data_IF_868960806318
#
_entry.id   IF_868960806318
#
_cell.length_a   1.000
_cell.length_b   1.000
_cell.length_c   1.000
_cell.angle_alpha   90.00
_cell.angle_beta   90.00
_cell.angle_gamma   90.00
#
_symmetry.space_group_name_H-M   'P 1'
#
loop_
_entity.id
_entity.type
_entity.pdbx_description
1 polymer ?
#
# COMPACT_ATOMS: atom_id res chain seq x y z
N UNK A 1 9.35 2.03 5.36
CA UNK A 1 9.74 1.27 6.20
C UNK A 1 8.97 1.00 7.35
N UNK A 2 7.70 1.49 7.85
CA UNK A 2 6.30 1.43 8.53
C UNK A 2 6.11 -0.18 8.52
N UNK A 3 5.34 -0.22 7.36
CA UNK A 3 4.62 -1.55 7.47
C UNK A 3 5.73 -2.73 7.22
N UNK A 4 6.37 -3.04 6.99
CA UNK A 4 7.55 -4.46 7.72
C UNK A 4 7.83 -4.35 8.92
N UNK A 5 8.06 -3.43 9.92
CA UNK A 5 7.92 -3.82 11.21
C UNK A 5 6.42 -4.09 11.94
N UNK A 6 5.17 -3.81 10.93
CA UNK A 6 3.61 -4.50 11.39
C UNK A 6 4.13 -5.93 10.98
N UNK A 7 3.81 -6.33 9.54
CA UNK A 7 4.41 -7.69 9.62
C UNK A 7 5.17 -8.15 10.07
N UNK A 8 6.31 -7.62 10.71
CA UNK A 8 7.15 -8.51 12.02
C UNK A 8 6.12 -8.56 12.92
N UNK A 9 5.87 -7.55 13.76
CA UNK A 9 5.26 -7.60 14.93
C UNK A 9 3.98 -8.73 14.66
N UNK A 10 3.05 -9.18 13.71
CA UNK A 10 2.65 -10.36 13.46
C UNK A 10 3.26 -11.35 13.53
N UNK A 11 4.20 -11.58 12.95
CA UNK A 11 5.07 -13.00 12.98
C UNK A 11 5.74 -13.00 13.83
N UNK A 12 5.77 -11.56 15.16
CA UNK A 12 6.62 -11.97 16.60
C UNK A 12 5.84 -12.84 17.16
N UNK A 13 4.29 -12.64 17.39
CA UNK A 13 3.14 -12.95 18.13
C UNK A 13 2.54 -14.32 16.86
N UNK A 14 3.04 -15.06 16.06
CA UNK A 14 2.57 -15.86 15.08
C UNK A 14 1.37 -15.87 14.44
N UNK A 15 0.89 -14.56 14.44
CA UNK A 15 -0.43 -13.98 13.93
C UNK A 15 -0.58 -14.38 12.29
N UNK A 16 -1.69 -15.20 12.17
CA UNK A 16 -1.81 -15.07 10.45
C UNK A 16 -2.27 -14.05 10.15
N UNK A 17 -1.51 -13.20 8.90
CA UNK A 17 -1.91 -12.04 8.04
C UNK A 17 -1.61 -12.26 6.62
N UNK A 18 -2.47 -11.64 6.30
CA UNK A 18 -1.92 -10.87 4.58
C UNK A 18 -1.17 -9.81 4.46
N UNK A 19 -0.32 -9.73 4.21
CA UNK A 19 0.77 -8.36 4.18
C UNK A 19 -0.07 -6.69 3.55
N UNK A 20 -0.30 -6.22 3.86
CA UNK A 20 -0.90 -5.38 3.13
C UNK A 20 0.28 -4.13 2.77
N UNK A 21 0.28 -3.43 1.69
CA UNK A 21 0.98 -2.41 1.04
C UNK A 21 0.78 -1.26 0.40
N UNK A 22 0.40 -0.69 1.27
CA UNK A 22 -0.16 1.11 0.50
C UNK A 22 0.44 1.90 0.02
N UNK A 23 -0.29 2.26 -0.96
CA UNK A 23 0.28 3.42 -2.07
C UNK A 23 0.23 4.69 -1.29
N UNK A 24 -0.27 5.02 -0.46
CA UNK A 24 0.05 6.53 0.49
C UNK A 24 -1.12 6.52 1.33
N UNK A 25 -1.37 7.74 1.86
CA UNK A 25 -2.77 8.27 2.85
C UNK A 25 -2.39 9.68 2.63
N UNK A 26 -3.10 10.69 2.43
CA UNK A 26 -3.39 11.89 2.19
C UNK A 26 -4.77 12.35 2.39
N UNK A 27 -5.42 12.46 3.58
CA UNK A 27 -6.77 12.79 3.49
C UNK A 27 -7.29 14.56 3.23
N UNK A 28 -6.45 15.43 3.25
CA UNK A 28 -6.84 16.87 3.29
C UNK A 28 -7.99 16.81 2.15
N UNK A 29 -7.94 16.33 0.84
CA UNK A 29 -8.95 16.89 -0.15
C UNK A 29 -10.16 16.26 0.87
N UNK A 30 -10.43 15.54 1.77
CA UNK A 30 -11.64 15.52 2.53
C UNK A 30 -11.34 16.13 3.77
N UNK A 31 -10.62 16.90 4.20
CA UNK A 31 -10.51 18.12 4.98
C UNK A 31 -10.70 19.20 4.43
N UNK A 32 -10.55 19.43 3.15
CA UNK A 32 -10.83 20.79 1.99
C UNK A 32 -12.21 20.78 2.02
N UNK A 33 -13.04 19.72 1.54
CA UNK A 33 -14.23 19.53 1.38
C UNK A 33 -14.68 18.07 2.15
N UNK A 34 -15.66 18.58 3.46
CA UNK A 34 -15.57 17.61 3.81
C UNK A 34 -17.02 16.69 3.89
N UNK A 35 -16.90 15.10 3.92
CA UNK A 35 -18.18 14.66 3.98
C UNK A 35 -19.14 14.13 4.99
N UNK A 36 -20.19 14.36 5.47
CA UNK A 36 -21.11 14.13 6.60
C UNK A 36 -20.79 13.16 7.26
N UNK A 37 -20.03 11.90 7.26
CA UNK A 37 -19.95 10.84 8.20
C UNK A 37 -18.06 11.08 8.45
N UNK A 38 -17.38 12.18 8.40
CA UNK A 38 -15.72 11.86 8.63
C UNK A 38 -15.17 13.52 8.70
N UNK A 39 -14.61 13.62 10.01
CA UNK A 39 -14.16 15.12 10.20
C UNK A 39 -12.70 14.17 10.28
N UNK A 40 -12.16 14.70 9.31
CA UNK A 40 -10.93 14.70 8.89
C UNK A 40 -9.90 15.60 9.24
N UNK A 41 -7.94 15.09 9.78
CA UNK A 41 -7.27 16.02 10.08
C UNK A 41 -6.09 16.69 9.16
N UNK A 42 -5.36 17.57 9.54
CA UNK A 42 -4.17 17.77 8.81
C UNK A 42 -3.36 16.48 8.20
N UNK A 43 -3.23 15.63 9.11
CA UNK A 43 -2.34 14.65 9.22
C UNK A 43 -2.49 13.82 7.79
N UNK A 44 -0.99 13.63 6.93
CA UNK A 44 -0.91 12.80 5.82
C UNK A 44 0.34 12.11 6.32
N UNK A 45 0.56 11.34 5.40
CA UNK A 45 2.31 10.59 4.70
C UNK A 45 2.14 11.49 3.57
N UNK A 46 3.76 11.57 3.62
CA UNK A 46 4.37 12.10 2.18
C UNK A 46 4.10 11.22 1.16
N UNK A 47 3.37 11.56 0.03
CA UNK A 47 3.49 10.08 -1.24
C UNK A 47 4.53 9.80 -1.46
N UNK A 48 4.59 8.18 -1.46
CA UNK A 48 5.94 7.68 -2.10
C UNK A 48 6.46 7.74 -3.35
N UNK A 49 7.39 7.58 -3.38
CA UNK A 49 7.69 7.54 -5.01
C UNK A 49 7.97 6.47 -5.95
N UNK A 50 7.68 6.33 -7.04
CA UNK A 50 7.43 5.07 -7.40
C UNK A 50 8.20 4.02 -7.02
N UNK A 51 9.55 3.53 -7.04
CA UNK A 51 10.74 3.28 -6.70
C UNK A 51 10.85 2.61 -4.72
N UNK A 52 10.05 3.66 -4.54
CA UNK A 52 9.32 3.09 -3.03
C UNK A 52 8.56 2.41 -3.01
N UNK A 53 7.39 2.76 -3.49
CA UNK A 53 6.21 1.67 -3.74
C UNK A 53 6.71 0.68 -4.33
N UNK A 54 7.66 0.40 -4.84
CA UNK A 54 7.97 -0.83 -5.76
C UNK A 54 9.18 -1.58 -5.01
N UNK A 55 9.70 -1.08 -4.30
CA UNK A 55 10.20 -1.37 -2.78
C UNK A 55 9.58 -2.43 -1.72
N UNK A 56 8.23 -1.14 -1.51
CA UNK A 56 7.59 -1.99 -0.35
C UNK A 56 6.78 -3.14 -0.68
N UNK A 57 6.37 -3.15 -2.19
CA UNK A 57 5.87 -4.48 -3.08
C UNK A 57 6.30 -5.95 -2.81
N UNK A 58 8.05 -5.18 -3.33
CA UNK A 58 8.85 -6.47 -3.01
C UNK A 58 9.17 -6.50 -2.07
N UNK A 59 9.18 -6.24 -0.82
CA UNK A 59 9.21 -6.43 0.56
C UNK A 59 8.14 -7.52 1.08
N UNK A 60 7.36 -6.81 0.36
CA UNK A 60 5.55 -7.73 1.04
C UNK A 60 6.05 -9.03 0.35
N UNK A 61 6.37 -9.46 -0.66
CA UNK A 61 6.25 -10.12 -1.99
C UNK A 61 7.18 -10.95 -1.07
N UNK A 62 8.81 -10.59 -0.51
CA UNK A 62 9.83 -11.45 -0.08
C UNK A 62 9.11 -12.22 1.49
N UNK A 63 8.22 -10.84 2.27
CA UNK A 63 7.91 -11.67 3.62
C UNK A 63 7.17 -12.80 3.30
N UNK A 64 6.15 -12.50 2.47
CA UNK A 64 5.23 -13.68 2.29
C UNK A 64 5.95 -15.32 1.91
N UNK A 65 6.78 -15.20 0.93
CA UNK A 65 7.52 -16.51 0.73
C UNK A 65 8.31 -16.91 1.87
N UNK A 66 8.39 -16.01 3.08
CA UNK A 66 9.78 -16.79 3.87
C UNK A 66 8.79 -17.06 5.01
N UNK A 67 7.77 -16.53 5.12
CA UNK A 67 6.91 -16.55 6.29
C UNK A 67 5.63 -17.44 6.07
N UNK A 68 5.64 -17.97 5.53
CA UNK A 68 4.89 -19.03 4.41
C UNK A 68 3.60 -19.76 5.62
N UNK A 69 4.32 -19.89 6.91
CA UNK A 69 3.19 -20.62 7.82
C UNK A 69 2.33 -19.18 8.88
N UNK A 70 2.42 -17.97 8.65
CA UNK A 70 2.54 -16.77 8.94
C UNK A 70 0.81 -16.17 7.64
N UNK A 71 1.79 -16.39 6.63
CA UNK A 71 1.26 -15.55 5.35
C UNK A 71 0.52 -17.08 4.44
N UNK A 72 -0.14 -17.71 5.20
CA UNK A 72 -0.49 -19.19 4.46
C UNK A 72 -1.50 -19.14 2.84
N UNK A 73 -1.91 -17.77 3.20
CA UNK A 73 -2.39 -17.56 1.67
C UNK A 73 -1.30 -17.30 0.23
N UNK A 74 -0.52 -17.32 0.57
CA UNK A 74 0.91 -16.19 -0.25
C UNK A 74 0.36 -15.72 -0.94
N UNK A 75 -0.30 -14.32 -0.24
CA UNK A 75 -0.91 -13.79 -0.96
C UNK A 75 -0.70 -11.94 -0.21
N UNK A 76 -0.44 -10.95 -1.32
CA UNK A 76 -0.22 -10.03 -0.59
C UNK A 76 -1.73 -8.91 -1.29
N UNK A 77 -1.93 -7.87 -0.22
CA UNK A 77 -2.91 -7.04 -0.46
C UNK A 77 -2.18 -5.68 -1.01
N UNK A 78 -2.61 -4.71 -1.97
CA UNK A 78 -1.86 -3.48 -2.59
C UNK A 78 -3.06 -2.77 -2.10
N UNK A 79 -2.74 -1.58 -1.64
CA UNK A 79 -3.80 -0.59 -0.97
C UNK A 79 -3.51 0.45 -1.86
N UNK A 80 -4.44 1.44 -2.35
CA UNK A 80 -5.77 1.26 -2.91
C UNK A 80 -5.65 1.44 -4.49
N UNK A 81 -6.88 0.55 -4.86
CA UNK A 81 -6.87 0.74 -6.43
C UNK A 81 -7.41 2.56 -7.18
N UNK A 82 -8.73 2.87 -6.05
CA UNK A 82 -9.00 3.64 -6.31
C UNK A 82 -9.52 4.89 -5.50
N UNK A 83 -9.04 4.74 -4.21
CA UNK A 83 -9.30 5.47 -3.08
C UNK A 83 -8.92 7.07 -3.24
N UNK A 84 -9.25 7.78 -4.33
CA UNK A 84 -8.90 9.34 -4.55
C UNK A 84 -9.10 10.31 -3.65
N UNK A 85 -9.82 9.80 -2.75
CA UNK A 85 -10.52 11.09 -1.92
C UNK A 85 -9.65 10.63 -0.97
N UNK A 86 -8.94 9.74 -0.19
CA UNK A 86 -8.04 9.35 0.54
C UNK A 86 -6.03 9.15 0.82
N UNK A 87 -5.85 9.43 -0.99
CA UNK A 87 -4.94 9.10 -1.45
C UNK A 87 -4.82 10.05 -2.62
N UNK A 88 -3.40 11.10 -2.59
CA UNK A 88 -2.96 11.16 -3.68
C UNK A 88 -1.89 10.42 -4.68
N UNK A 89 -1.92 9.11 -4.51
CA UNK A 89 -1.60 7.64 -4.78
C UNK A 89 -1.80 6.54 -5.24
N UNK A 90 -3.24 6.98 -5.57
CA UNK A 90 -4.40 5.46 -6.04
C UNK A 90 -3.42 4.99 -7.09
N UNK A 91 -3.37 3.52 -7.70
CA UNK A 91 -3.27 2.96 -8.44
C UNK A 91 -3.99 2.96 -9.70
N UNK A 92 -5.37 3.72 -9.89
CA UNK A 92 -6.24 4.28 -11.11
C UNK A 92 -5.60 5.30 -11.77
N UNK A 93 -5.41 5.44 -12.89
CA UNK A 93 -4.95 5.96 -13.90
C UNK A 93 -5.56 7.21 -13.69
N UNK A 94 -4.76 8.58 -13.34
CA UNK A 94 -5.15 10.03 -13.59
C UNK A 94 -4.69 10.52 -14.29
N UNK A 95 -5.31 11.90 -14.50
CA UNK A 95 -5.26 12.82 -15.43
C UNK A 95 -4.06 13.47 -15.07
N UNK A 96 -3.15 13.60 -13.94
CA UNK A 96 -1.63 14.21 -13.97
C UNK A 96 -0.78 13.08 -14.02
N UNK A 97 -0.93 11.87 -13.58
CA UNK A 97 -0.30 10.54 -13.22
C UNK A 97 -0.26 9.36 -14.66
N UNK A 98 -1.35 10.02 -15.46
CA UNK A 98 -1.76 8.57 -16.33
C UNK A 98 -1.87 7.36 -15.86
N UNK A 99 -0.65 6.59 -16.41
CA UNK A 99 -0.45 4.52 -16.06
C UNK A 99 0.96 4.80 -15.14
N UNK A 100 1.78 5.83 -14.80
CA UNK A 100 2.80 5.75 -14.22
C UNK A 100 2.94 4.36 -13.00
N UNK A 101 2.00 4.44 -11.73
CA UNK A 101 1.97 3.69 -11.13
C UNK A 101 1.44 2.13 -11.16
N UNK A 102 0.96 2.00 -12.34
CA UNK A 102 0.60 0.71 -12.92
C UNK A 102 1.44 0.30 -14.20
N UNK A 103 2.13 1.13 -14.51
CA UNK A 103 2.87 0.86 -15.54
C UNK A 103 4.32 0.25 -14.72
N UNK A 104 4.40 1.13 -13.51
CA UNK A 104 5.80 0.53 -12.53
C UNK A 104 5.54 -0.68 -12.14
N UNK A 105 4.27 -0.96 -11.61
CA UNK A 105 4.12 -2.30 -10.67
C UNK A 105 4.22 -3.29 -11.84
N UNK A 106 3.97 -3.49 -13.35
CA UNK A 106 3.99 -3.71 -13.84
C UNK A 106 5.30 -4.79 -14.27
N UNK A 107 6.16 -4.13 -13.99
CA UNK A 107 7.51 -4.20 -13.81
C UNK A 107 8.48 -5.46 -12.84
N UNK A 108 7.42 -5.03 -11.79
CA UNK A 108 7.92 -5.94 -10.53
C UNK A 108 6.49 -6.84 -10.31
N UNK A 109 5.50 -7.11 -11.04
CA UNK A 109 4.29 -8.13 -10.07
C UNK A 109 4.65 -9.51 -11.05
N UNK A 110 5.71 -9.89 -11.69
CA UNK A 110 5.37 -11.02 -12.53
C UNK A 110 6.84 -12.06 -11.42
N UNK A 111 6.84 -11.59 -10.39
CA UNK A 111 8.14 -11.88 -9.63
C UNK A 111 7.24 -12.54 -8.81
N UNK A 112 6.77 -14.01 -8.71
CA UNK A 112 6.32 -14.65 -7.39
C UNK A 112 7.19 -15.62 -7.30
N UNK A 113 7.08 -16.25 -5.84
CA UNK A 113 7.65 -17.25 -5.32
C UNK A 113 6.26 -18.35 -5.83
#
# INVERSE_FOLDING_TARGET
ILFSRWWQSASDIGAKIVPIAPTGWDPRPRAENPVPWVDEGPEHYIQPTVEELQQLIRSGINFTCTHNQIAEAQTIIIYAWNESSETSGSLVPSMGNGTLYIDALSKILPMFC
#
